data_IF_633739889582
#
_entry.id   IF_633739889582
#
_cell.length_a   1.000
_cell.length_b   1.000
_cell.length_c   1.000
_cell.angle_alpha   90.00
_cell.angle_beta   90.00
_cell.angle_gamma   90.00
#
_symmetry.space_group_name_H-M   'P 1'
#
loop_
_entity.id
_entity.type
_entity.pdbx_description
1 polymer ?
#
# COMPACT_ATOMS: atom_id res chain seq x y z
N UNK A 1 44.29 32.40 44.75
CA UNK A 1 44.30 33.04 46.17
C UNK A 1 44.57 34.61 46.23
N UNK A 2 43.57 35.41 46.69
CA UNK A 2 42.24 35.40 47.10
C UNK A 2 41.02 35.85 45.79
N UNK A 3 39.79 34.96 45.80
CA UNK A 3 38.43 35.03 46.40
C UNK A 3 38.28 36.35 46.89
N UNK A 4 36.76 36.48 46.62
CA UNK A 4 35.39 37.16 46.81
C UNK A 4 34.43 37.04 45.91
N UNK A 5 33.45 36.19 45.84
CA UNK A 5 32.55 35.73 46.76
C UNK A 5 31.07 37.07 46.63
N UNK A 6 29.88 36.45 45.99
CA UNK A 6 28.27 36.56 46.02
C UNK A 6 27.82 37.83 45.45
N UNK A 7 26.56 37.92 45.61
CA UNK A 7 25.79 36.54 46.18
C UNK A 7 24.65 36.43 45.07
N UNK A 8 24.25 35.15 45.94
CA UNK A 8 22.61 34.27 45.14
C UNK A 8 21.31 35.49 45.06
N UNK A 9 20.46 35.39 44.14
CA UNK A 9 19.23 35.72 43.44
C UNK A 9 17.97 34.38 43.65
N UNK A 10 18.10 34.19 44.83
CA UNK A 10 17.13 32.89 45.19
C UNK A 10 15.39 34.43 44.68
N UNK A 11 15.19 33.44 43.57
CA UNK A 11 13.42 33.28 43.19
C UNK A 11 12.65 32.39 43.81
N UNK A 12 11.27 32.83 43.94
CA UNK A 12 10.44 31.96 44.83
C UNK A 12 9.49 30.74 44.46
N UNK A 13 9.47 29.83 45.40
CA UNK A 13 8.76 28.98 44.97
C UNK A 13 7.05 29.31 44.57
N UNK A 14 6.89 28.76 43.79
CA UNK A 14 5.81 28.63 42.68
C UNK A 14 4.94 26.86 43.73
N UNK A 15 4.33 27.41 45.13
CA UNK A 15 3.12 26.81 45.57
C UNK A 15 2.03 25.77 44.55
N UNK A 16 1.86 24.47 44.99
CA UNK A 16 0.82 23.36 44.23
C UNK A 16 -0.51 24.10 44.85
N UNK A 17 -1.52 24.53 43.64
CA UNK A 17 -2.70 24.53 43.87
C UNK A 17 -3.19 23.59 44.09
N UNK A 18 -3.22 22.41 45.40
CA UNK A 18 -4.19 21.48 45.56
C UNK A 18 -5.72 21.55 44.76
N UNK A 19 -6.06 20.53 43.69
CA UNK A 19 -7.37 20.23 43.20
C UNK A 19 -8.55 19.79 44.47
N UNK A 20 -9.32 20.21 44.41
CA UNK A 20 -10.48 19.40 45.47
C UNK A 20 -11.24 18.88 44.52
N UNK A 21 -10.72 16.94 44.57
CA UNK A 21 -11.66 15.91 44.24
C UNK A 21 -12.78 15.77 44.76
N UNK A 22 -14.26 16.51 43.97
CA UNK A 22 -15.56 16.15 44.26
C UNK A 22 -15.59 14.44 44.44
N UNK A 23 -15.89 13.41 45.39
CA UNK A 23 -16.16 12.19 45.61
C UNK A 23 -17.68 12.07 45.43
N UNK A 24 -17.97 11.87 44.33
CA UNK A 24 -19.31 11.19 43.68
C UNK A 24 -19.67 9.73 43.88
N UNK A 25 -20.13 9.77 44.87
CA UNK A 25 -20.84 8.69 45.66
C UNK A 25 -21.93 8.00 44.84
N UNK A 26 -22.44 6.78 43.85
CA UNK A 26 -23.39 6.21 43.61
C UNK A 26 -22.77 4.96 43.77
N UNK A 27 -23.26 4.79 45.11
CA UNK A 27 -25.00 4.10 45.42
C UNK A 27 -25.01 2.56 44.62
N UNK A 28 -25.13 1.56 45.12
CA UNK A 28 -24.90 0.20 44.85
C UNK A 28 -26.85 -0.19 44.75
N UNK A 29 -26.88 -1.28 43.94
CA UNK A 29 -27.99 -2.09 43.71
C UNK A 29 -28.81 -2.05 42.64
N UNK A 30 -29.45 -3.34 42.21
CA UNK A 30 -29.57 -4.21 42.68
C UNK A 30 -29.35 -5.13 41.26
N UNK A 31 -28.72 -6.74 41.29
CA UNK A 31 -29.08 -7.80 41.22
C UNK A 31 -29.88 -8.49 40.46
N UNK A 32 -29.94 -8.41 39.16
CA UNK A 32 -31.13 -9.22 38.22
C UNK A 32 -30.47 -9.67 37.50
N UNK A 33 -31.21 -11.03 36.17
CA UNK A 33 -30.82 -12.39 36.00
C UNK A 33 -29.79 -12.75 35.00
N UNK A 34 -29.40 -13.41 34.73
CA UNK A 34 -28.08 -13.63 33.54
C UNK A 34 -29.16 -14.27 32.53
N UNK A 35 -29.28 -14.34 31.34
CA UNK A 35 -29.62 -14.60 30.40
C UNK A 35 -28.50 -15.41 29.39
N UNK A 36 -28.45 -16.55 29.11
CA UNK A 36 -27.41 -17.37 28.17
C UNK A 36 -27.26 -17.49 26.71
N UNK A 37 -26.55 -17.66 25.84
CA UNK A 37 -26.32 -18.01 24.28
C UNK A 37 -26.81 -17.18 23.53
N UNK A 38 -25.56 -16.58 22.85
CA UNK A 38 -24.92 -16.94 21.56
C UNK A 38 -26.04 -16.97 20.67
N UNK A 39 -25.98 -15.87 19.67
CA UNK A 39 -26.69 -15.87 18.19
C UNK A 39 -25.33 -14.72 17.32
N UNK A 40 -24.94 -15.44 16.51
CA UNK A 40 -23.79 -14.79 16.06
C UNK A 40 -24.20 -13.67 15.36
N UNK A 41 -23.68 -12.30 15.61
CA UNK A 41 -23.61 -11.27 14.47
C UNK A 41 -23.01 -11.17 13.72
N UNK A 42 -23.59 -11.84 12.23
CA UNK A 42 -23.41 -11.55 10.96
C UNK A 42 -23.03 -9.83 11.26
N UNK A 43 -22.24 -9.27 11.08
CA UNK A 43 -22.35 -7.63 10.80
C UNK A 43 -21.78 -8.03 9.44
N UNK A 44 -23.05 -7.54 8.98
CA UNK A 44 -23.68 -6.89 7.40
C UNK A 44 -22.86 -5.58 7.01
N UNK A 45 -21.39 -5.96 6.23
CA UNK A 45 -20.66 -4.95 5.95
C UNK A 45 -21.76 -4.62 3.90
N UNK A 46 -22.48 -4.08 4.36
CA UNK A 46 -23.43 -3.86 2.94
C UNK A 46 -22.75 -3.00 2.01
N UNK A 47 -21.53 -3.75 1.24
CA UNK A 47 -21.27 -3.28 -0.15
C UNK A 47 -22.56 -3.52 -1.04
N UNK A 48 -23.45 -2.43 -0.83
CA UNK A 48 -24.16 -2.82 -1.90
C UNK A 48 -24.04 -1.72 -3.25
N UNK A 49 -23.67 -1.90 -4.23
CA UNK A 49 -22.91 -1.13 -5.42
C UNK A 49 -23.20 -2.13 -6.54
N UNK A 50 -24.65 -2.37 -7.10
CA UNK A 50 -24.68 -2.53 -8.23
C UNK A 50 -23.72 -3.34 -9.49
N UNK A 51 -24.29 -4.94 -9.78
CA UNK A 51 -23.86 -5.79 -11.01
C UNK A 51 -24.82 -5.38 -12.15
N UNK A 52 -25.22 -4.84 -12.60
CA UNK A 52 -26.41 -5.17 -13.09
C UNK A 52 -26.08 -6.37 -14.74
N UNK A 53 -27.28 -7.21 -14.98
CA UNK A 53 -26.78 -8.49 -15.32
C UNK A 53 -26.86 -8.21 -16.95
N UNK A 54 -26.61 -9.78 -17.13
CA UNK A 54 -27.24 -10.23 -18.54
C UNK A 54 -26.72 -11.42 -18.47
N UNK A 55 -27.91 -12.58 -19.32
CA UNK A 55 -27.43 -13.89 -19.71
C UNK A 55 -27.57 -15.28 -19.17
N UNK A 56 -28.58 -15.71 -18.66
CA UNK A 56 -29.23 -17.12 -18.23
C UNK A 56 -29.33 -18.04 -19.81
N UNK A 57 -28.32 -18.18 -19.84
CA UNK A 57 -28.21 -20.13 -21.35
C UNK A 57 -28.32 -21.04 -20.64
N UNK A 58 -29.38 -22.11 -20.47
CA UNK A 58 -29.69 -22.78 -20.57
C UNK A 58 -28.99 -24.21 -21.52
N UNK A 59 -27.95 -24.67 -20.30
CA UNK A 59 -26.82 -26.50 -20.68
C UNK A 59 -27.80 -26.86 -21.37
N UNK A 60 -27.26 -27.37 -21.95
CA UNK A 60 -28.05 -28.77 -23.12
C UNK A 60 -26.94 -29.30 -22.73
N UNK A 61 -26.82 -30.44 -21.94
CA UNK A 61 -26.12 -32.19 -21.75
C UNK A 61 -25.76 -32.52 -23.11
N UNK A 62 -24.50 -32.69 -23.48
CA UNK A 62 -24.04 -33.45 -24.56
C UNK A 62 -22.57 -34.12 -23.97
N UNK A 63 -22.59 -35.61 -23.85
CA UNK A 63 -21.60 -36.26 -23.72
C UNK A 63 -20.88 -36.85 -24.96
N UNK A 64 -19.78 -35.88 -25.17
CA UNK A 64 -18.80 -36.26 -26.12
C UNK A 64 -17.42 -36.96 -25.79
N UNK A 65 -17.12 -38.12 -25.75
CA UNK A 65 -15.70 -38.52 -25.67
C UNK A 65 -14.85 -37.67 -26.56
N UNK A 66 -13.78 -37.35 -25.52
CA UNK A 66 -12.71 -36.88 -26.67
C UNK A 66 -11.57 -37.68 -27.22
N UNK A 67 -11.38 -38.08 -28.78
CA UNK A 67 -10.14 -38.23 -29.20
C UNK A 67 -8.61 -37.68 -28.61
N UNK A 68 -7.61 -39.24 -28.30
CA UNK A 68 -6.79 -38.98 -28.31
C UNK A 68 -6.05 -37.65 -29.18
N UNK A 69 -5.15 -36.89 -28.39
CA UNK A 69 -4.36 -35.75 -29.18
C UNK A 69 -2.88 -36.24 -29.08
N UNK A 70 -2.10 -36.22 -30.08
CA UNK A 70 -0.96 -36.68 -30.34
C UNK A 70 0.08 -35.20 -29.44
N UNK A 71 0.93 -35.78 -29.14
CA UNK A 71 2.03 -34.31 -28.54
C UNK A 71 2.78 -33.30 -29.35
N UNK A 72 1.49 -32.11 -29.49
CA UNK A 72 2.71 -30.89 -30.32
C UNK A 72 3.66 -30.79 -29.30
N UNK A 73 4.79 -30.57 -30.61
CA UNK A 73 5.82 -29.79 -29.71
C UNK A 73 6.19 -28.03 -29.77
N UNK A 74 6.13 -27.73 -28.62
CA UNK A 74 6.62 -26.46 -28.28
C UNK A 74 7.44 -25.68 -28.70
N UNK A 75 7.39 -24.77 -29.73
CA UNK A 75 7.84 -23.84 -30.42
C UNK A 75 8.12 -22.83 -29.29
N UNK A 76 9.42 -22.76 -28.54
CA UNK A 76 9.96 -21.87 -27.76
C UNK A 76 10.01 -20.24 -28.75
N UNK A 77 8.94 -19.24 -28.29
CA UNK A 77 8.72 -18.27 -28.99
C UNK A 77 9.39 -17.00 -28.08
N UNK A 78 10.55 -16.72 -27.89
CA UNK A 78 11.66 -16.19 -27.41
C UNK A 78 11.09 -14.59 -27.55
N UNK A 79 10.27 -13.99 -26.59
CA UNK A 79 9.25 -13.38 -26.01
C UNK A 79 11.03 -11.75 -25.94
N UNK A 80 10.62 -10.90 -26.85
CA UNK A 80 11.38 -9.83 -26.59
C UNK A 80 11.11 -8.94 -25.38
N UNK A 81 11.68 -9.22 -24.15
CA UNK A 81 11.42 -7.91 -22.98
C UNK A 81 12.17 -6.40 -23.60
N UNK A 82 11.02 -5.42 -23.78
CA UNK A 82 11.32 -4.09 -23.81
C UNK A 82 12.73 -3.85 -23.46
N UNK A 83 13.95 -3.57 -24.06
CA UNK A 83 15.36 -3.06 -23.67
C UNK A 83 15.15 -2.24 -22.91
N UNK A 84 15.69 -1.68 -21.67
CA UNK A 84 15.85 -0.96 -20.52
C UNK A 84 15.97 0.49 -21.36
N UNK A 85 15.07 1.18 -20.97
CA UNK A 85 15.73 2.68 -21.49
C UNK A 85 17.00 3.05 -20.61
N UNK A 86 17.60 3.62 -21.11
CA UNK A 86 18.60 4.23 -20.78
C UNK A 86 18.95 5.07 -19.55
N UNK A 87 17.84 5.00 -18.62
CA UNK A 87 17.94 5.65 -17.16
C UNK A 87 18.27 4.90 -15.95
N UNK A 88 18.81 5.94 -15.44
CA UNK A 88 19.62 4.84 -13.94
C UNK A 88 18.55 4.90 -13.28
N UNK A 89 18.81 3.61 -12.27
CA UNK A 89 17.83 3.69 -11.25
C UNK A 89 16.76 4.25 -10.66
N UNK A 90 17.24 5.43 -10.20
CA UNK A 90 16.28 6.43 -9.69
C UNK A 90 15.52 7.25 -10.09
N UNK A 91 15.94 7.28 -11.92
CA UNK A 91 14.57 7.58 -13.11
C UNK A 91 14.08 6.54 -13.23
N UNK A 92 14.04 5.52 -13.21
CA UNK A 92 13.43 3.86 -13.30
C UNK A 92 12.48 3.95 -12.28
N UNK A 93 12.77 4.56 -11.07
CA UNK A 93 11.82 4.39 -10.25
C UNK A 93 10.81 5.19 -10.19
N UNK A 94 11.59 6.46 -10.48
CA UNK A 94 10.63 8.34 -10.32
C UNK A 94 9.46 7.44 -11.47
N UNK A 95 9.52 6.69 -12.68
CA UNK A 95 8.69 6.85 -13.52
C UNK A 95 7.62 5.46 -13.00
N UNK A 96 8.19 4.27 -12.48
CA UNK A 96 7.07 3.68 -12.21
C UNK A 96 6.61 3.87 -11.02
N UNK A 97 6.74 4.53 -9.99
CA UNK A 97 6.92 4.75 -8.46
C UNK A 97 5.02 6.03 -8.55
N UNK A 98 5.79 7.23 -9.61
CA UNK A 98 5.54 8.18 -9.02
C UNK A 98 4.16 8.51 -10.52
N UNK A 99 3.05 9.56 -10.70
CA UNK A 99 2.37 10.28 -11.29
C UNK A 99 3.36 11.21 -11.70
N UNK A 100 3.09 11.13 -13.75
CA UNK A 100 4.28 11.98 -14.14
C UNK A 100 3.80 13.45 -14.03
N UNK A 101 2.92 13.64 -13.28
CA UNK A 101 2.97 15.38 -12.36
C UNK A 101 2.96 15.53 -10.96
N UNK A 102 4.28 14.45 -10.27
CA UNK A 102 4.71 14.85 -9.43
C UNK A 102 5.62 15.08 -9.55
N UNK A 103 6.14 16.08 -8.94
CA UNK A 103 7.50 16.70 -8.76
C UNK A 103 8.11 16.32 -7.48
N UNK A 104 9.46 16.29 -7.99
CA UNK A 104 9.93 15.90 -6.57
C UNK A 104 11.39 17.86 -6.31
N UNK A 105 11.40 18.01 -4.88
CA UNK A 105 12.13 18.80 -4.52
C UNK A 105 13.61 18.27 -4.04
N UNK A 106 14.59 19.34 -4.68
CA UNK A 106 15.52 18.93 -4.30
C UNK A 106 16.95 19.86 -3.69
N UNK A 107 18.02 19.68 -2.83
CA UNK A 107 19.08 21.07 -3.11
C UNK A 107 19.57 21.28 -3.78
N UNK A 108 19.94 22.06 -4.46
CA UNK A 108 20.94 22.44 -6.28
C UNK A 108 21.88 21.21 -5.75
N UNK A 109 22.80 20.45 -5.36
CA UNK A 109 23.58 19.61 -5.66
C UNK A 109 23.14 18.73 -5.84
N UNK A 110 21.89 18.02 -5.07
CA UNK A 110 21.33 16.90 -5.48
C UNK A 110 20.56 17.06 -6.64
N UNK A 111 19.86 18.38 -7.06
CA UNK A 111 18.89 18.24 -8.52
C UNK A 111 19.79 18.19 -9.80
N UNK A 112 21.26 18.60 -9.53
CA UNK A 112 22.37 18.60 -10.50
C UNK A 112 22.54 17.07 -10.81
N UNK A 113 22.76 16.43 -9.65
CA UNK A 113 22.99 14.52 -9.58
C UNK A 113 21.87 14.06 -10.16
N UNK A 114 20.35 14.28 -10.22
CA UNK A 114 19.69 14.03 -10.55
C UNK A 114 19.18 14.22 -12.30
N UNK A 115 19.46 15.32 -12.20
CA UNK A 115 19.58 15.48 -13.44
C UNK A 115 20.75 15.06 -14.84
N UNK A 116 22.27 15.12 -14.10
CA UNK A 116 23.15 14.09 -15.06
C UNK A 116 22.35 12.83 -14.93
N UNK A 117 21.51 12.30 -13.96
CA UNK A 117 20.99 10.78 -14.31
C UNK A 117 19.70 10.64 -15.14
N UNK A 118 19.17 11.82 -15.61
CA UNK A 118 18.18 11.57 -16.58
C UNK A 118 17.35 12.02 -15.88
N UNK A 119 16.75 12.45 -14.50
CA UNK A 119 15.44 12.88 -14.24
C UNK A 119 15.18 14.52 -14.98
N UNK A 120 13.94 14.12 -15.89
CA UNK A 120 13.61 15.50 -16.77
C UNK A 120 13.59 17.00 -15.62
N UNK A 121 14.36 17.84 -16.33
CA UNK A 121 14.20 19.06 -15.36
C UNK A 121 13.21 20.14 -14.63
N UNK A 122 12.24 20.07 -15.51
CA UNK A 122 10.05 19.97 -15.15
C UNK A 122 10.01 19.59 -14.00
N UNK A 123 10.37 18.02 -13.67
CA UNK A 123 10.03 17.46 -12.35
C UNK A 123 10.81 17.73 -11.18
N UNK A 124 11.97 18.47 -11.93
CA UNK A 124 12.81 19.43 -10.27
C UNK A 124 12.68 20.44 -9.78
N UNK A 125 12.07 20.68 -8.44
CA UNK A 125 12.23 21.59 -7.61
C UNK A 125 13.43 22.11 -6.69
N UNK A 126 13.57 23.48 -6.45
CA UNK A 126 14.38 24.02 -5.33
C UNK A 126 13.37 23.69 -4.37
N UNK A 127 14.72 23.15 -3.07
CA UNK A 127 14.55 23.14 -1.69
C UNK A 127 14.71 23.71 -1.08
N UNK A 128 15.52 24.90 -1.43
CA UNK A 128 16.02 26.02 -0.56
C UNK A 128 15.15 26.86 0.12
N UNK A 129 14.14 27.47 -0.85
CA UNK A 129 12.72 27.75 -0.07
C UNK A 129 11.65 26.97 0.71
N UNK A 130 11.83 25.62 0.78
CA UNK A 130 11.14 24.76 1.16
C UNK A 130 10.48 23.71 0.49
N UNK A 131 9.67 23.05 0.81
CA UNK A 131 9.27 21.79 -0.05
C UNK A 131 7.28 22.02 -0.50
N UNK A 132 6.81 22.51 -0.96
CA UNK A 132 5.63 22.62 -1.46
C UNK A 132 5.05 21.27 -1.09
N UNK A 133 3.45 21.60 -0.95
CA UNK A 133 2.71 20.27 -0.52
C UNK A 133 2.48 19.51 -1.54
N UNK A 134 2.69 17.86 -1.19
CA UNK A 134 2.55 17.18 -2.32
C UNK A 134 3.49 16.98 -2.89
N UNK A 135 4.61 17.89 -2.93
CA UNK A 135 6.18 17.23 -3.60
C UNK A 135 7.01 16.52 -2.90
N UNK A 136 7.31 15.64 -3.23
CA UNK A 136 8.62 14.11 -2.87
C UNK A 136 10.04 15.57 -2.68
N UNK A 137 10.76 15.03 -1.36
CA UNK A 137 12.11 15.58 -1.55
C UNK A 137 13.14 14.58 -1.52
N UNK A 138 14.35 14.93 -2.18
CA UNK A 138 15.46 14.33 -2.82
C UNK A 138 16.72 14.53 -1.66
N UNK A 139 17.12 13.69 -0.91
CA UNK A 139 18.35 14.59 -0.14
C UNK A 139 19.29 13.19 -0.08
N UNK A 140 20.66 13.45 0.27
CA UNK A 140 21.78 12.79 0.75
C UNK A 140 21.94 12.64 2.21
N UNK A 141 22.15 11.67 2.66
CA UNK A 141 22.33 11.04 4.00
C UNK A 141 20.76 10.73 4.87
N UNK A 142 21.17 11.56 5.59
CA UNK A 142 19.80 11.06 6.47
C UNK A 142 18.32 11.64 6.64
N UNK A 143 17.35 10.87 6.56
CA UNK A 143 15.86 11.89 6.11
C UNK A 143 15.44 12.88 7.06
N UNK A 144 15.02 13.74 7.10
CA UNK A 144 14.83 14.65 7.65
C UNK A 144 13.50 14.22 8.81
N UNK A 145 13.66 14.92 10.11
CA UNK A 145 12.80 14.46 11.00
C UNK A 145 10.91 14.66 10.40
N UNK A 146 10.12 13.69 10.84
CA UNK A 146 8.98 13.15 10.25
C UNK A 146 9.01 12.67 8.83
N UNK A 147 10.09 12.77 7.97
CA UNK A 147 9.59 12.42 6.52
C UNK A 147 9.53 11.02 6.84
N UNK A 148 8.63 10.01 5.83
CA UNK A 148 8.83 9.03 5.59
C UNK A 148 9.81 8.71 4.33
N UNK A 149 10.58 8.17 3.78
CA UNK A 149 11.23 7.41 3.01
C UNK A 149 10.61 6.23 2.43
N UNK A 150 10.67 6.85 1.16
CA UNK A 150 9.80 6.00 0.02
C UNK A 150 10.72 5.66 -0.99
N UNK A 151 12.34 6.11 -1.07
CA UNK A 151 13.07 5.44 -1.52
C UNK A 151 14.32 5.59 -1.04
N UNK A 152 15.30 4.75 -0.91
CA UNK A 152 16.77 4.82 -0.83
C UNK A 152 17.58 4.13 -2.18
N UNK A 153 18.52 4.44 -2.44
CA UNK A 153 19.60 4.79 -3.55
C UNK A 153 20.97 4.70 -3.36
N UNK A 154 21.90 3.77 -3.54
CA UNK A 154 22.93 3.69 -2.76
C UNK A 154 23.83 4.14 -4.36
N UNK A 155 24.52 5.37 -3.47
CA UNK A 155 25.48 6.52 -4.59
C UNK A 155 26.95 5.72 -4.71
N UNK A 156 26.99 6.01 -5.99
CA UNK A 156 28.70 5.87 -6.28
C UNK A 156 29.80 6.25 -5.67
N UNK A 157 30.55 5.68 -5.03
CA UNK A 157 31.73 6.56 -4.66
C UNK A 157 32.36 6.75 -3.19
N UNK A 158 31.22 7.21 -2.65
CA UNK A 158 31.25 7.95 -1.18
C UNK A 158 30.15 7.22 0.43
N UNK A 159 29.77 5.89 -0.61
CA UNK A 159 28.90 4.70 0.65
C UNK A 159 27.81 5.68 1.14
N UNK A 160 27.42 7.12 0.47
CA UNK A 160 26.31 7.33 1.11
C UNK A 160 25.14 7.31 0.50
N UNK A 161 23.59 7.51 0.69
CA UNK A 161 22.45 6.97 -0.32
C UNK A 161 21.44 8.55 -0.35
N UNK A 162 21.53 8.19 -1.41
CA UNK A 162 20.16 9.07 -2.25
C UNK A 162 18.79 8.74 -1.71
N UNK A 163 18.05 9.30 -0.88
CA UNK A 163 16.69 9.18 -0.45
C UNK A 163 15.43 9.94 -1.27
N UNK A 164 15.04 9.43 -1.15
CA UNK A 164 13.70 10.22 -2.15
C UNK A 164 12.58 10.18 -0.39
N UNK A 165 11.70 11.65 0.02
CA UNK A 165 11.12 10.82 1.31
C UNK A 165 10.00 11.44 0.68
N UNK A 166 8.77 11.39 1.59
CA UNK A 166 7.85 12.34 1.53
C UNK A 166 8.20 13.09 2.72
N UNK A 167 8.17 14.93 2.80
CA UNK A 167 8.32 15.25 3.78
C UNK A 167 6.91 15.29 5.26
N UNK A 168 5.62 15.29 4.21
CA UNK A 168 4.66 15.60 4.77
C UNK A 168 3.40 14.12 4.77
N UNK A 169 4.09 12.35 5.28
CA UNK A 169 3.30 12.06 4.97
C UNK A 169 1.78 11.83 5.81
N UNK A 170 0.53 11.64 5.00
CA UNK A 170 -0.77 11.47 5.88
C UNK A 170 -0.22 10.10 6.76
N UNK A 171 -0.67 10.51 8.13
CA UNK A 171 -0.80 9.39 9.06
C UNK A 171 -2.24 9.22 8.79
N UNK A 172 -2.25 7.64 9.34
CA UNK A 172 -3.91 6.95 8.90
C UNK A 172 -4.78 7.30 10.24
N UNK A 173 -6.05 8.07 10.20
CA UNK A 173 -6.77 7.89 11.40
C UNK A 173 -6.93 6.40 12.36
N UNK A 174 -7.30 6.42 13.77
CA UNK A 174 -7.50 5.46 14.50
C UNK A 174 -8.54 4.36 13.63
N UNK A 175 -9.38 5.34 13.09
CA UNK A 175 -10.56 4.71 12.60
C UNK A 175 -10.48 4.03 11.45
N UNK A 176 -9.36 4.88 10.40
CA UNK A 176 -8.72 4.46 8.93
C UNK A 176 -7.91 2.43 9.28
N UNK A 177 -7.12 3.37 10.21
CA UNK A 177 -6.09 1.75 11.09
C UNK A 177 -7.50 0.73 11.51
N UNK A 178 -8.34 0.49 11.93
CA UNK A 178 -8.64 -0.19 12.54
C UNK A 178 -9.69 -1.04 11.61
N UNK A 179 -10.17 -0.07 10.26
CA UNK A 179 -10.70 -0.67 8.99
C UNK A 179 -9.88 -1.29 8.27
N UNK A 180 -8.50 -0.96 8.06
CA UNK A 180 -7.34 -1.88 7.24
C UNK A 180 -7.17 -2.98 8.15
N UNK A 181 -7.56 -2.83 9.56
CA UNK A 181 -6.52 -4.02 10.41
C UNK A 181 -8.31 -4.98 10.32
N UNK A 182 -9.26 -4.38 9.74
CA UNK A 182 -10.40 -5.61 10.29
C UNK A 182 -11.00 -6.04 8.34
N UNK A 183 -10.10 -5.42 7.41
CA UNK A 183 -10.42 -5.78 6.09
C UNK A 183 -9.27 -7.08 5.92
N UNK A 184 -8.36 -7.04 6.24
CA UNK A 184 -6.80 -7.35 6.21
C UNK A 184 -7.43 -8.75 7.09
N UNK A 185 -8.10 -8.63 8.16
CA UNK A 185 -8.08 -9.80 9.00
C UNK A 185 -9.35 -10.42 8.06
N UNK A 186 -10.18 -10.02 7.77
CA UNK A 186 -11.06 -10.71 7.07
C UNK A 186 -10.29 -11.31 5.77
N UNK A 187 -9.90 -10.72 4.95
CA UNK A 187 -8.82 -11.64 3.68
C UNK A 187 -8.45 -13.01 4.35
N UNK A 188 -7.73 -12.67 5.21
CA UNK A 188 -6.96 -13.81 6.08
C UNK A 188 -7.57 -15.12 6.99
N UNK A 189 -9.32 -14.80 6.91
CA UNK A 189 -10.29 -15.49 7.33
C UNK A 189 -10.81 -16.19 6.36
N UNK A 190 -10.86 -15.54 4.95
CA UNK A 190 -11.76 -15.97 4.01
C UNK A 190 -10.68 -17.16 3.98
N UNK A 191 -11.59 -18.63 3.76
CA UNK A 191 -10.89 -20.14 3.08
C UNK A 191 -10.72 -20.05 1.29
N UNK A 192 -11.11 -19.20 0.73
CA UNK A 192 -11.07 -18.80 -0.27
C UNK A 192 -9.80 -17.86 -1.17
N UNK A 193 -9.07 -17.13 0.35
CA UNK A 193 -7.92 -16.43 -0.43
C UNK A 193 -6.90 -17.67 0.66
N UNK A 194 -5.89 -17.54 -0.36
CA UNK A 194 -4.16 -18.21 -0.26
C UNK A 194 -3.41 -16.83 -0.14
N UNK A 195 -2.92 -16.80 1.61
CA UNK A 195 -1.38 -16.10 1.45
C UNK A 195 -1.08 -16.52 2.73
N UNK A 196 0.33 -17.17 1.81
CA UNK A 196 0.90 -18.14 3.04
C UNK A 196 2.46 -16.86 3.38
N UNK A 197 3.13 -17.33 3.95
CA UNK A 197 4.34 -16.76 4.70
C UNK A 197 5.12 -15.23 4.94
N UNK A 198 5.49 -14.96 3.81
CA UNK A 198 5.40 -13.50 3.70
C UNK A 198 4.64 -12.27 3.64
N UNK A 199 3.55 -12.82 2.81
CA UNK A 199 2.39 -12.32 2.14
C UNK A 199 1.32 -12.19 3.23
N UNK A 200 1.03 -13.52 4.33
CA UNK A 200 0.57 -13.52 5.38
C UNK A 200 1.02 -12.18 5.95
N UNK A 201 2.35 -12.20 6.57
CA UNK A 201 2.65 -11.33 7.38
C UNK A 201 2.17 -9.85 7.19
N UNK A 202 2.54 -9.75 6.11
CA UNK A 202 2.40 -8.01 5.46
C UNK A 202 0.58 -8.00 5.50
N UNK A 203 -0.62 -8.63 5.44
CA UNK A 203 -1.82 -8.69 5.65
C UNK A 203 -1.84 -8.90 7.21
N UNK A 204 -1.26 -8.97 8.82
CA UNK A 204 -1.54 -9.60 9.58
C UNK A 204 -0.91 -7.79 10.35
N UNK A 205 0.07 -7.38 9.66
CA UNK A 205 0.32 -6.11 9.61
C UNK A 205 -0.02 -4.71 9.48
N UNK A 206 -1.39 -5.45 8.55
CA UNK A 206 -1.78 -4.34 8.13
C UNK A 206 -1.35 -3.38 7.52
N UNK A 207 -0.22 -3.13 6.88
CA UNK A 207 1.00 -2.17 6.20
C UNK A 207 0.68 -2.38 4.52
N UNK A 208 -0.56 -2.54 3.93
CA UNK A 208 -0.92 -2.22 2.78
C UNK A 208 -1.12 -1.24 2.14
N UNK A 209 -1.48 -0.76 1.10
CA UNK A 209 -1.90 0.54 0.82
C UNK A 209 -3.49 0.33 0.55
N UNK A 210 -3.97 1.20 0.90
CA UNK A 210 -5.63 1.22 1.35
C UNK A 210 -6.09 1.19 0.27
N UNK A 211 -5.53 1.49 -1.10
CA UNK A 211 -6.44 1.21 -2.08
C UNK A 211 -6.61 -0.34 -2.57
N UNK A 212 -5.18 -0.66 -2.60
CA UNK A 212 -4.94 -1.80 -2.76
C UNK A 212 -5.45 -3.32 -1.86
N UNK A 213 -5.49 -2.64 -0.60
CA UNK A 213 -6.19 -3.95 0.48
C UNK A 213 -7.51 -3.83 0.20
N UNK A 214 -8.51 -2.69 -0.45
CA UNK A 214 -9.92 -2.75 -0.62
C UNK A 214 -10.16 -3.08 -2.03
N UNK A 215 -9.67 -3.05 -2.80
CA UNK A 215 -9.28 -4.03 -4.09
C UNK A 215 -9.18 -5.78 -3.89
N UNK A 216 -8.24 -5.87 -2.88
CA UNK A 216 -8.39 -7.22 -3.10
C UNK A 216 -9.44 -7.79 -2.09
N UNK A 217 -9.98 -6.85 -1.00
CA UNK A 217 -11.16 -7.66 -0.59
C UNK A 217 -11.92 -7.65 -1.74
N UNK A 218 -12.45 -6.51 -2.72
CA UNK A 218 -13.49 -6.78 -3.79
C UNK A 218 -13.00 -8.08 -4.59
N UNK A 219 -11.92 -8.18 -4.97
CA UNK A 219 -11.93 -9.43 -6.07
C UNK A 219 -12.42 -11.03 -4.99
N UNK A 220 -11.46 -10.87 -3.30
CA UNK A 220 -11.83 -12.08 -2.37
C UNK A 220 -13.06 -11.95 -2.39
N UNK A 221 -14.57 -10.92 -2.55
CA UNK A 221 -15.77 -11.10 -2.09
C UNK A 221 -16.31 -11.89 -3.45
N UNK A 222 -15.86 -11.50 -4.71
CA UNK A 222 -16.47 -12.13 -5.52
C UNK A 222 -16.04 -13.59 -6.30
N UNK A 223 -14.76 -13.48 -5.83
CA UNK A 223 -13.92 -15.08 -6.50
C UNK A 223 -13.24 -15.72 -5.90
N UNK A 224 -12.53 -15.09 -4.69
CA UNK A 224 -11.64 -16.03 -4.18
C UNK A 224 -9.95 -15.24 -4.82
N UNK A 225 -8.70 -15.38 -4.41
CA UNK A 225 -7.30 -15.46 -5.02
C UNK A 225 -6.36 -15.91 -4.10
N UNK A 226 -5.81 -16.11 -4.61
CA UNK A 226 -3.82 -16.22 -4.37
C UNK A 226 -3.61 -15.35 -4.42
N UNK A 227 -2.71 -14.85 -3.23
CA UNK A 227 -1.48 -13.78 -3.19
C UNK A 227 -0.63 -14.35 -2.75
N UNK A 228 0.56 -14.60 -3.71
CA UNK A 228 1.56 -14.79 -3.30
C UNK A 228 2.82 -13.86 -2.67
N UNK A 229 2.76 -12.52 -2.65
CA UNK A 229 3.62 -11.54 -2.78
C UNK A 229 3.17 -10.63 -2.38
N UNK A 230 3.63 -9.59 -1.56
CA UNK A 230 4.43 -8.17 -2.02
C UNK A 230 5.36 -7.57 -2.34
N UNK A 231 5.59 -7.41 -3.73
CA UNK A 231 7.06 -6.98 -3.93
C UNK A 231 7.44 -5.30 -3.92
N UNK A 232 8.43 -5.27 -2.93
CA UNK A 232 8.78 -3.89 -3.28
C UNK A 232 8.96 -3.50 -4.83
N UNK A 233 8.91 -1.94 -5.21
CA UNK A 233 10.19 -1.33 -6.20
C UNK A 233 11.24 -1.82 -5.98
N UNK A 234 12.56 -1.58 -7.04
CA UNK A 234 13.69 -1.21 -6.77
C UNK A 234 13.91 0.32 -5.96
N UNK A 235 14.43 -0.20 -5.16
CA UNK A 235 14.85 0.92 -4.47
C UNK A 235 14.07 1.14 -2.83
N UNK A 236 13.10 0.49 -2.85
CA UNK A 236 11.96 0.55 -1.68
C UNK A 236 12.43 -0.25 -0.69
N UNK A 237 13.12 -1.12 -0.74
CA UNK A 237 13.26 -2.16 0.29
C UNK A 237 14.11 -1.62 1.40
N UNK A 238 13.45 -2.09 2.69
CA UNK A 238 13.30 -1.78 4.22
C UNK A 238 12.94 0.15 4.51
N UNK A 239 12.30 0.39 3.16
CA UNK A 239 11.02 1.55 3.41
C UNK A 239 9.96 1.38 4.50
N UNK A 240 9.74 2.19 5.23
CA UNK A 240 8.20 2.56 6.06
C UNK A 240 6.46 2.43 5.50
N UNK A 241 7.52 2.95 3.89
CA UNK A 241 5.95 2.64 3.07
C UNK A 241 5.21 0.84 2.89
N UNK A 242 3.70 1.87 3.62
CA UNK A 242 2.72 0.69 2.98
C UNK A 242 2.99 -0.21 1.68
N UNK A 243 2.87 -1.57 1.45
CA UNK A 243 2.78 -1.87 0.32
C UNK A 243 1.72 -1.52 -0.56
N UNK A 244 2.19 -1.40 -1.86
CA UNK A 244 1.46 -1.08 -2.65
C UNK A 244 1.36 -1.63 -4.21
N UNK A 245 1.90 -2.99 -4.08
CA UNK A 245 1.94 -3.80 -5.09
C UNK A 245 1.43 -4.87 -4.41
N UNK A 246 1.11 -5.72 -5.78
CA UNK A 246 0.56 -7.56 -4.96
C UNK A 246 1.03 -8.47 -6.34
N UNK A 247 1.37 -9.34 -6.11
CA UNK A 247 1.85 -10.41 -7.17
C UNK A 247 0.50 -11.58 -6.82
N UNK A 248 -0.73 -11.65 -7.79
CA UNK A 248 -1.36 -12.33 -7.24
C UNK A 248 -1.36 -13.70 -8.29
N UNK A 249 -1.57 -14.89 -7.63
CA UNK A 249 -1.00 -16.16 -8.44
C UNK A 249 -2.21 -17.47 -8.88
N UNK A 250 -3.07 -16.98 -8.48
CA UNK A 250 -4.60 -17.39 -8.33
C UNK A 250 -5.89 -16.13 -8.64
N UNK A 251 -7.32 -16.41 -9.30
CA UNK A 251 -8.46 -16.14 -8.95
C UNK A 251 -9.36 -17.67 -8.71
N UNK A 252 -9.51 -17.39 -7.41
CA UNK A 252 -10.71 -18.40 -6.75
C UNK A 252 -8.94 -19.57 -6.88
N UNK A 253 -9.83 -20.90 -7.44
CA UNK A 253 -8.80 -22.19 -7.70
C UNK A 253 -7.84 -22.28 -8.76
N UNK A 254 -8.23 -21.20 -9.57
CA UNK A 254 -7.67 -20.90 -11.11
C UNK A 254 -5.81 -20.30 -10.94
N UNK A 255 -5.10 -20.95 -11.34
CA UNK A 255 -3.90 -20.00 -11.48
C UNK A 255 -3.75 -18.93 -12.34
N UNK A 256 -3.31 -17.89 -12.14
CA UNK A 256 -3.02 -17.21 -13.09
C UNK A 256 -1.61 -17.02 -13.10
N UNK A 257 -0.47 -16.73 -14.47
CA UNK A 257 -1.27 -17.11 -15.60
C UNK A 257 -1.70 -18.06 -16.05
N UNK A 258 -0.85 -19.42 -15.29
CA UNK A 258 -1.60 -20.70 -16.22
C UNK A 258 -2.51 -21.20 -16.70
N UNK A 259 -3.77 -20.65 -16.40
CA UNK A 259 -4.99 -20.17 -16.79
C UNK A 259 -5.07 -19.29 -17.72
N UNK A 260 -5.11 -19.15 -19.37
CA UNK A 260 -5.50 -17.85 -19.93
C UNK A 260 -7.00 -17.08 -19.68
N UNK A 261 -7.94 -18.39 -19.19
CA UNK A 261 -9.43 -17.49 -19.32
C UNK A 261 -9.60 -17.02 -17.73
N UNK A 262 -8.89 -17.76 -16.44
CA UNK A 262 -8.78 -16.69 -15.34
C UNK A 262 -7.93 -15.32 -15.57
N UNK A 263 -7.06 -15.69 -16.07
CA UNK A 263 -6.18 -14.76 -16.54
C UNK A 263 -6.78 -13.45 -17.05
N UNK A 264 -7.30 -13.50 -17.81
CA UNK A 264 -8.45 -12.31 -18.77
C UNK A 264 -9.58 -11.79 -18.19
N UNK A 265 -10.07 -12.62 -17.34
CA UNK A 265 -11.21 -12.76 -16.64
C UNK A 265 -10.66 -11.34 -15.29
N UNK A 266 -9.35 -11.74 -14.83
CA UNK A 266 -8.88 -11.12 -13.55
C UNK A 266 -8.38 -9.33 -14.30
N UNK A 267 -7.92 -9.30 -15.38
CA UNK A 267 -7.40 -7.88 -16.08
C UNK A 267 -8.82 -7.39 -16.57
N UNK A 268 -9.37 -8.06 -17.00
CA UNK A 268 -10.89 -7.28 -17.19
C UNK A 268 -11.34 -6.90 -16.21
N UNK A 269 -11.93 -7.64 -15.48
CA UNK A 269 -12.06 -7.07 -13.62
C UNK A 269 -11.57 -6.05 -13.10
N UNK A 270 -9.66 -5.94 -13.31
CA UNK A 270 -8.92 -5.06 -12.60
C UNK A 270 -8.92 -3.25 -13.59
N UNK A 271 -9.40 -3.77 -14.82
CA UNK A 271 -9.61 -2.90 -15.88
C UNK A 271 -11.04 -1.82 -15.34
N UNK A 272 -11.52 -2.64 -15.09
CA UNK A 272 -13.49 -2.27 -14.80
C UNK A 272 -13.05 -1.03 -13.49
N UNK A 273 -12.37 -1.30 -12.74
CA UNK A 273 -12.03 -0.57 -11.49
C UNK A 273 -12.20 1.09 -11.65
N UNK A 274 -13.07 1.77 -11.04
CA UNK A 274 -13.16 3.32 -10.94
C UNK A 274 -12.22 4.12 -9.94
N UNK A 275 -11.78 5.18 -10.37
CA UNK A 275 -10.76 5.88 -9.19
C UNK A 275 -11.60 5.73 -7.40
N UNK A 276 -11.09 5.43 -6.35
CA UNK A 276 -9.41 5.91 -6.39
C UNK A 276 -9.00 4.43 -6.43
N UNK A 277 -9.77 3.16 -6.66
CA UNK A 277 -9.40 1.84 -6.95
C UNK A 277 -9.16 1.02 -8.19
N UNK A 278 -9.16 2.15 -9.10
CA UNK A 278 -8.04 1.74 -10.07
C UNK A 278 -6.59 1.92 -10.47
N UNK A 279 -6.07 0.64 -10.12
CA UNK A 279 -4.85 0.12 -10.33
C UNK A 279 -3.60 1.18 -11.06
N UNK A 280 -2.58 1.62 -10.93
CA UNK A 280 -2.04 2.56 -12.02
C UNK A 280 -1.14 1.61 -12.69
N UNK A 281 -0.70 0.25 -13.07
CA UNK A 281 -0.31 -0.49 -13.64
C UNK A 281 -0.73 -1.99 -13.34
N UNK A 282 -1.02 -3.00 -14.17
CA UNK A 282 -1.42 -4.67 -14.61
C UNK A 282 -0.58 -5.18 -15.04
N UNK A 283 0.51 -5.94 -15.30
CA UNK A 283 1.86 -6.84 -15.96
C UNK A 283 0.75 -8.26 -15.06
N UNK A 284 1.07 -9.03 -16.67
CA UNK A 284 1.22 -10.22 -16.33
C UNK A 284 2.65 -10.91 -16.57
N UNK A 285 3.07 -11.47 -15.85
CA UNK A 285 3.91 -12.17 -15.61
C UNK A 285 4.24 -13.93 -15.34
N UNK A 286 5.46 -14.72 -15.35
CA UNK A 286 5.62 -16.14 -15.79
C UNK A 286 5.18 -16.59 -14.26
N UNK A 287 4.91 -15.65 -13.22
CA UNK A 287 4.74 -15.74 -11.91
C UNK A 287 3.61 -15.40 -11.09
N UNK A 288 2.78 -14.74 -12.20
CA UNK A 288 1.70 -14.29 -11.85
C UNK A 288 0.92 -13.00 -12.65
N UNK A 289 0.13 -12.06 -11.35
CA UNK A 289 -0.73 -10.98 -12.43
C UNK A 289 -0.04 -10.20 -11.50
N UNK A 290 1.08 -8.87 -11.80
CA UNK A 290 1.18 -7.99 -10.91
C UNK A 290 0.41 -6.87 -11.00
N UNK A 291 -0.49 -5.91 -9.91
CA UNK A 291 -1.28 -5.21 -9.46
C UNK A 291 -0.44 -3.83 -8.56
N UNK A 292 -0.25 -2.83 -9.26
CA UNK A 292 0.63 -2.02 -8.80
C UNK A 292 0.37 -0.45 -8.78
N UNK A 293 0.02 -0.03 -7.75
CA UNK A 293 -0.32 1.84 -7.35
C UNK A 293 0.49 2.25 -7.23
N UNK A 294 0.11 3.60 -7.86
CA UNK A 294 1.98 4.57 -7.48
C UNK A 294 1.45 5.46 -6.14
N UNK A 295 2.39 5.84 -5.72
CA UNK A 295 3.00 6.38 -4.69
C UNK A 295 2.03 7.44 -4.03
N UNK A 296 1.32 7.64 -3.26
CA UNK A 296 0.66 9.27 -2.65
C UNK A 296 0.98 9.19 -1.19
N UNK A 297 0.61 9.81 -0.64
CA UNK A 297 0.86 10.69 0.78
C UNK A 297 0.47 10.09 1.92
N UNK A 298 -1.02 9.95 1.42
CA UNK A 298 -2.36 9.46 2.42
C UNK A 298 -3.56 9.00 1.45
N UNK A 299 -3.28 7.55 1.02
CA UNK A 299 -3.99 6.33 0.44
C UNK A 299 -5.32 6.26 1.30
N UNK A 300 -5.38 6.34 2.98
CA UNK A 300 -6.42 5.94 3.10
C UNK A 300 -7.48 6.88 3.11
N UNK A 301 -6.88 8.14 3.23
CA UNK A 301 -7.81 9.25 2.76
C UNK A 301 -8.50 9.44 1.89
N UNK A 302 -7.90 9.07 0.32
CA UNK A 302 -8.19 8.83 -0.48
C UNK A 302 -9.48 7.38 -0.71
N UNK A 303 -9.75 6.59 0.36
CA UNK A 303 -10.23 5.33 0.22
C UNK A 303 -11.64 6.03 1.08
N UNK A 304 -11.18 6.56 2.19
CA UNK A 304 -12.35 7.27 3.22
C UNK A 304 -12.76 8.28 2.45
N UNK A 305 -12.29 9.14 1.46
CA UNK A 305 -13.12 10.20 0.90
C UNK A 305 -14.37 9.38 -0.30
N UNK A 306 -13.71 8.17 -0.86
CA UNK A 306 -14.55 7.84 -2.02
C UNK A 306 -15.82 7.15 -1.45
N UNK A 307 -15.74 6.87 -0.15
CA UNK A 307 -16.78 5.95 0.76
C UNK A 307 -18.27 6.63 1.18
N UNK A 308 -17.89 8.38 1.64
CA UNK A 308 -18.82 9.18 1.86
C UNK A 308 -20.28 9.53 0.86
#
# INVERSE_FOLDING_TARGET
MPDDAGPDGAGPEARPVARVVPRHRHRAGPSGPRRPAVRGSLLGLGLAALVGGAGLVPAALGSADPPAADPVTATSSSVTSPSPVDGGPVTAWLDAALPGTTDVAAPAAVRRELTDAGVPADRLRPAEDGVPAGTLLAVVGTAPPRARVVAGFDRYGDGSRLLVVDPAPAEPTAEELDRLRSLAGALLANPTTRADGAAATVLQDATVDARLLALLAAVTASDGVGIAAFPALPGEEGSASPARRVLLDAMGDAPVPGDPAATERLRSWLAAQLPPYAPDDVEVTDAGVLVSFRYVSGPDALVSGATR
#
